data_IF_268660966023
#
_entry.id   IF_268660966023
#
_cell.length_a   1.000
_cell.length_b   1.000
_cell.length_c   1.000
_cell.angle_alpha   90.00
_cell.angle_beta   90.00
_cell.angle_gamma   90.00
#
_symmetry.space_group_name_H-M   'P 1'
#
loop_
_entity.id
_entity.type
_entity.pdbx_description
1 polymer ?
#
# COMPACT_ATOMS: atom_id res chain seq x y z
N UNK A 1 8.51 1.69 -15.64
CA UNK A 1 8.67 0.86 -16.20
C UNK A 1 7.35 -0.40 -15.87
N UNK A 2 7.62 -1.59 -14.71
CA UNK A 2 6.64 -1.91 -14.21
C UNK A 2 5.08 -1.95 -14.44
N UNK A 3 4.67 -0.53 -13.81
CA UNK A 3 3.03 0.44 -14.07
C UNK A 3 3.20 0.40 -15.61
N UNK A 4 4.01 0.16 -16.61
CA UNK A 4 3.49 0.10 -18.15
C UNK A 4 2.81 -1.14 -18.58
N UNK A 5 4.09 -1.62 -18.27
CA UNK A 5 3.64 -3.52 -18.14
C UNK A 5 2.46 -4.21 -18.12
N UNK A 6 1.78 -3.78 -16.58
CA UNK A 6 0.36 -3.35 -15.90
C UNK A 6 -0.56 -2.69 -16.82
N UNK A 7 -0.09 -1.77 -17.35
CA UNK A 7 -1.02 -0.64 -18.06
C UNK A 7 -1.47 -1.93 -19.24
N UNK A 8 -0.52 -1.95 -19.78
CA UNK A 8 -0.19 -2.72 -21.46
C UNK A 8 -0.73 -3.93 -21.10
N UNK A 9 -0.73 -4.97 -20.15
CA UNK A 9 -1.59 -6.48 -20.05
C UNK A 9 -2.88 -6.33 -19.56
N UNK A 10 -3.23 -5.12 -18.72
CA UNK A 10 -4.64 -4.97 -18.46
C UNK A 10 -5.26 -4.25 -19.89
N UNK A 11 -5.04 -3.77 -20.46
CA UNK A 11 -5.28 -2.85 -21.89
C UNK A 11 -5.68 -3.90 -22.93
N UNK A 12 -4.40 -5.05 -23.35
CA UNK A 12 -4.58 -5.94 -23.96
C UNK A 12 -6.17 -7.16 -23.23
N UNK A 13 -5.93 -7.36 -22.06
CA UNK A 13 -6.81 -8.61 -21.18
C UNK A 13 -8.54 -7.51 -21.41
N UNK A 14 -8.51 -6.42 -21.37
CA UNK A 14 -9.84 -5.60 -21.60
C UNK A 14 -10.80 -5.41 -23.00
N UNK A 15 -10.86 -6.89 -23.50
CA UNK A 15 -12.04 -6.99 -24.62
C UNK A 15 -13.19 -6.99 -24.46
N UNK A 16 -13.83 -6.91 -23.12
CA UNK A 16 -15.52 -6.55 -23.36
C UNK A 16 -15.41 -5.27 -23.48
N UNK A 17 -17.13 -4.93 -24.16
CA UNK A 17 -17.46 -3.56 -24.39
C UNK A 17 -18.14 -3.12 -23.13
N UNK A 18 -17.91 -1.48 -22.29
CA UNK A 18 -18.22 -1.23 -21.47
C UNK A 18 -19.42 -1.06 -21.36
N UNK A 19 -20.57 -1.20 -22.19
CA UNK A 19 -21.51 -1.14 -21.82
C UNK A 19 -22.41 -2.88 -21.58
N UNK A 20 -21.61 -3.65 -21.93
CA UNK A 20 -21.79 -5.12 -20.61
C UNK A 20 -21.06 -5.42 -19.40
N UNK A 21 -20.72 -4.48 -19.21
CA UNK A 21 -19.95 -4.29 -17.59
C UNK A 21 -20.97 -4.27 -16.29
N UNK A 22 -21.95 -3.62 -16.68
CA UNK A 22 -23.12 -2.97 -15.71
C UNK A 22 -23.62 -4.68 -15.47
N UNK A 23 -23.39 -5.24 -13.95
CA UNK A 23 -24.13 -6.31 -13.51
C UNK A 23 -23.35 -7.49 -13.69
N UNK A 24 -21.84 -7.79 -14.23
CA UNK A 24 -21.27 -8.89 -13.74
C UNK A 24 -20.50 -8.85 -12.51
N UNK A 25 -20.47 -10.06 -12.52
CA UNK A 25 -19.36 -10.99 -11.10
C UNK A 25 -18.27 -10.43 -11.48
N UNK A 26 -16.98 -10.74 -10.93
CA UNK A 26 -15.50 -10.48 -10.45
C UNK A 26 -15.10 -11.77 -9.55
N UNK A 27 -14.20 -12.27 -9.91
CA UNK A 27 -13.02 -13.05 -8.77
C UNK A 27 -12.28 -12.58 -8.36
N UNK A 28 -11.50 -11.91 -7.49
CA UNK A 28 -10.24 -11.36 -6.91
C UNK A 28 -9.36 -12.13 -6.24
N UNK A 29 -8.06 -12.36 -6.70
CA UNK A 29 -7.30 -13.33 -5.88
C UNK A 29 -6.29 -12.31 -5.41
N UNK A 30 -5.95 -12.03 -4.05
CA UNK A 30 -5.20 -11.82 -3.48
C UNK A 30 -3.70 -11.80 -3.15
N UNK A 31 -2.59 -11.79 -3.78
CA UNK A 31 -1.54 -12.89 -3.50
C UNK A 31 -0.22 -11.44 -3.10
N UNK A 32 -0.03 -11.53 -1.82
CA UNK A 32 1.06 -10.43 -1.11
C UNK A 32 1.65 -10.73 0.05
N UNK A 33 2.71 -9.98 0.74
CA UNK A 33 3.20 -10.77 1.43
C UNK A 33 2.92 -10.45 2.64
N UNK A 34 2.72 -11.33 4.21
CA UNK A 34 2.67 -11.46 5.09
C UNK A 34 3.18 -10.48 6.31
N UNK A 35 2.96 -10.45 7.55
CA UNK A 35 3.96 -9.82 8.46
C UNK A 35 5.48 -9.90 8.26
N UNK A 36 6.00 -8.62 8.02
CA UNK A 36 7.10 -8.59 8.03
C UNK A 36 7.92 -8.20 9.41
N UNK A 37 8.96 -9.17 10.21
CA UNK A 37 9.37 -8.69 11.65
C UNK A 37 10.70 -8.91 11.07
N UNK A 38 11.60 -7.99 10.62
CA UNK A 38 12.94 -8.12 10.94
C UNK A 38 13.53 -7.33 12.05
N UNK A 39 15.28 -7.31 11.84
CA UNK A 39 15.97 -6.69 13.28
C UNK A 39 16.27 -5.22 12.59
N UNK A 40 16.04 -4.82 11.11
CA UNK A 40 15.97 -3.33 11.11
C UNK A 40 14.61 -3.49 10.20
N UNK A 41 13.49 -2.83 10.72
CA UNK A 41 12.37 -2.27 10.09
C UNK A 41 12.10 -0.79 9.80
N UNK A 42 11.94 -0.37 8.21
CA UNK A 42 12.01 0.96 7.79
C UNK A 42 10.23 1.36 7.43
N UNK A 43 10.37 1.96 6.58
CA UNK A 43 9.43 2.78 5.77
C UNK A 43 8.10 1.40 5.16
N UNK A 44 9.03 0.96 4.18
CA UNK A 44 8.46 -0.18 3.47
C UNK A 44 7.72 -1.16 4.69
N UNK A 45 8.36 -1.59 5.54
CA UNK A 45 7.77 -3.18 6.68
C UNK A 45 6.54 -1.82 6.90
N UNK A 46 6.71 -0.87 8.03
CA UNK A 46 5.49 0.03 8.18
C UNK A 46 4.56 -0.29 7.53
N UNK A 47 4.41 -0.10 6.16
CA UNK A 47 3.52 -0.44 5.21
C UNK A 47 2.56 -1.74 4.82
N UNK A 48 3.80 -2.59 4.79
CA UNK A 48 3.16 -3.76 4.58
C UNK A 48 2.59 -4.68 5.56
N UNK A 49 2.87 -4.36 6.98
CA UNK A 49 2.33 -4.51 8.30
C UNK A 49 0.76 -3.57 8.73
N UNK A 50 0.83 -2.49 8.40
CA UNK A 50 -0.12 -1.96 8.32
C UNK A 50 -1.09 -2.83 7.07
N UNK A 51 -0.45 -2.93 5.98
CA UNK A 51 -1.80 -3.66 4.89
C UNK A 51 -2.11 -4.94 5.84
N UNK A 52 -1.63 -5.60 6.58
CA UNK A 52 -1.67 -7.20 7.16
C UNK A 52 -2.41 -6.86 7.94
N UNK A 53 -2.20 -5.87 8.82
CA UNK A 53 -3.53 -5.34 9.64
C UNK A 53 -5.03 -5.16 9.94
N UNK A 54 -4.92 -4.37 8.32
CA UNK A 54 -6.10 -4.30 7.69
C UNK A 54 -6.85 -5.82 7.07
N UNK A 55 -6.01 -6.75 6.45
CA UNK A 55 -6.47 -7.96 6.19
C UNK A 55 -7.09 -8.31 7.48
N UNK A 56 -6.25 -8.98 8.01
CA UNK A 56 -6.20 -9.39 9.67
C UNK A 56 -7.44 -8.93 10.39
N UNK A 57 -7.63 -7.69 10.16
CA UNK A 57 -9.24 -7.04 10.71
C UNK A 57 -10.37 -7.62 10.20
N UNK A 58 -10.10 -7.20 8.90
CA UNK A 58 -11.28 -8.21 7.89
C UNK A 58 -11.60 -9.51 7.93
N UNK A 59 -10.71 -10.46 7.83
CA UNK A 59 -10.73 -11.87 8.37
C UNK A 59 -11.07 -12.35 9.66
N UNK A 60 -10.83 -11.36 10.77
CA UNK A 60 -11.28 -11.42 12.21
C UNK A 60 -12.76 -11.06 12.16
N UNK A 61 -13.11 -10.28 11.48
CA UNK A 61 -14.62 -9.22 11.32
C UNK A 61 -15.57 -10.32 10.33
N UNK A 62 -15.15 -10.76 9.50
CA UNK A 62 -15.79 -11.84 8.44
C UNK A 62 -16.07 -13.06 9.23
N UNK A 63 -15.11 -13.34 9.98
CA UNK A 63 -15.28 -14.73 10.68
C UNK A 63 -16.05 -14.79 11.72
N UNK A 64 -15.86 -13.37 12.61
CA UNK A 64 -17.00 -13.38 14.01
C UNK A 64 -18.37 -13.24 13.15
N UNK A 65 -18.60 -12.35 12.10
CA UNK A 65 -19.93 -12.29 11.62
C UNK A 65 -20.49 -13.62 11.73
N UNK A 66 -19.98 -14.68 10.82
CA UNK A 66 -20.42 -15.94 10.46
C UNK A 66 -20.72 -16.66 11.22
N UNK A 67 -19.86 -16.70 12.39
CA UNK A 67 -19.80 -17.39 13.98
C UNK A 67 -20.93 -17.07 14.55
N UNK A 68 -21.22 -15.89 14.39
CA UNK A 68 -22.49 -15.37 15.24
C UNK A 68 -23.61 -15.69 14.64
N UNK A 69 -24.27 -15.64 13.25
CA UNK A 69 -24.98 -15.69 12.24
C UNK A 69 -25.27 -17.98 12.74
N UNK A 70 -24.46 -18.50 12.82
CA UNK A 70 -24.52 -19.84 13.45
C UNK A 70 -24.99 -20.42 14.84
N UNK A 71 -24.96 -19.28 15.52
CA UNK A 71 -24.69 -19.54 16.67
C UNK A 71 -25.86 -19.13 17.47
N UNK A 72 -26.73 -17.82 16.10
CA UNK A 72 -27.90 -17.60 16.37
C UNK A 72 -28.79 -18.36 15.98
N UNK A 73 -28.31 -19.21 14.70
CA UNK A 73 -29.27 -20.71 14.06
C UNK A 73 -29.28 -21.30 14.52
N UNK A 74 -28.32 -21.98 15.71
CA UNK A 74 -28.48 -22.87 16.98
C UNK A 74 -28.87 -22.70 18.32
N UNK A 75 -29.32 -21.13 17.92
CA UNK A 75 -29.74 -21.09 19.45
C UNK A 75 -29.04 -21.13 20.71
N UNK A 76 -27.60 -20.77 20.79
CA UNK A 76 -26.39 -20.41 21.47
C UNK A 76 -26.23 -19.38 22.39
N UNK A 77 -26.36 -19.02 23.72
CA UNK A 77 -26.01 -17.78 24.36
C UNK A 77 -24.43 -17.61 24.01
N UNK A 78 -24.88 -16.45 23.80
CA UNK A 78 -23.69 -15.74 23.13
C UNK A 78 -22.98 -14.55 24.43
N UNK A 79 -21.60 -14.75 24.74
CA UNK A 79 -20.77 -13.60 25.93
C UNK A 79 -20.14 -12.77 25.02
N UNK A 80 -20.20 -11.47 25.40
CA UNK A 80 -18.85 -10.95 24.31
C UNK A 80 -17.68 -11.06 25.60
N UNK A 81 -16.33 -11.68 24.49
CA UNK A 81 -14.83 -11.80 25.54
C UNK A 81 -14.38 -10.13 24.94
N UNK A 82 -13.76 -10.00 26.09
CA UNK A 82 -12.84 -8.65 25.95
C UNK A 82 -11.72 -8.74 25.74
N UNK A 83 -10.77 -8.65 24.61
CA UNK A 83 -9.41 -8.87 23.74
C UNK A 83 -8.50 -7.98 24.69
N UNK A 84 -8.11 -7.50 26.10
CA UNK A 84 -7.45 -7.03 26.26
C UNK A 84 -6.29 -6.17 26.10
N UNK A 85 -6.29 -4.78 25.89
CA UNK A 85 -4.98 -4.18 25.29
C UNK A 85 -3.59 -4.41 26.86
N UNK A 86 -2.35 -5.39 26.33
CA UNK A 86 -1.20 -4.80 26.76
C UNK A 86 -0.68 -3.88 26.45
N UNK A 87 0.09 -3.75 27.75
CA UNK A 87 1.05 -2.86 27.63
C UNK A 87 2.47 -2.88 27.82
N UNK A 88 2.78 -4.46 27.62
CA UNK A 88 4.20 -5.16 27.59
C UNK A 88 4.71 -4.50 26.42
N UNK A 89 4.30 -4.14 25.10
CA UNK A 89 5.57 -3.31 23.81
C UNK A 89 6.07 -2.17 24.35
N UNK A 90 5.38 -1.05 25.48
CA UNK A 90 5.90 -0.01 25.66
C UNK A 90 7.31 -0.66 26.30
N UNK A 91 7.59 -1.71 27.16
CA UNK A 91 8.81 -1.74 27.65
C UNK A 91 9.56 -2.30 26.82
N UNK A 92 9.46 -2.94 25.90
CA UNK A 92 10.47 -3.51 24.74
C UNK A 92 10.92 -2.49 24.25
N UNK A 93 10.42 -1.12 23.76
CA UNK A 93 10.84 -0.41 23.10
C UNK A 93 11.82 0.33 23.60
N UNK A 94 12.53 0.40 25.44
CA UNK A 94 13.24 0.44 25.90
C UNK A 94 14.61 -0.07 26.08
N UNK A 95 14.47 -1.19 25.40
CA UNK A 95 15.77 -2.22 25.56
C UNK A 95 16.50 -1.81 24.03
N UNK A 96 15.98 -1.50 22.78
CA UNK A 96 17.08 -1.31 21.94
C UNK A 96 17.50 -0.12 21.23
N UNK A 97 18.77 0.43 21.16
CA UNK A 97 18.86 1.59 20.54
C UNK A 97 18.85 2.54 19.45
N UNK A 98 18.29 1.57 18.22
CA UNK A 98 18.64 1.79 17.03
C UNK A 98 17.10 2.12 16.42
N UNK A 99 16.03 1.53 17.27
CA UNK A 99 14.61 2.40 16.63
C UNK A 99 14.50 3.46 17.20
N UNK A 100 13.72 4.01 16.57
CA UNK A 100 12.55 5.78 16.88
C UNK A 100 11.67 5.29 17.53
N UNK A 101 10.94 4.38 17.14
CA UNK A 101 9.50 3.74 18.21
C UNK A 101 9.16 2.33 17.77
N UNK A 102 8.23 1.91 18.53
CA UNK A 102 7.65 0.16 17.95
C UNK A 102 6.32 0.64 17.83
N UNK A 103 6.13 -0.09 17.50
CA UNK A 103 3.88 -0.32 16.99
C UNK A 103 3.87 -1.83 17.52
N UNK A 104 3.12 -2.26 18.08
CA UNK A 104 1.98 -3.38 18.25
C UNK A 104 1.17 -3.81 17.09
N UNK A 105 2.21 -4.63 16.72
CA UNK A 105 0.62 -5.75 15.44
C UNK A 105 0.40 -6.86 16.07
N UNK A 106 -0.71 -7.13 15.19
CA UNK A 106 -1.44 -8.32 15.64
C UNK A 106 -0.41 -9.54 15.32
N UNK A 107 0.67 -9.33 15.18
CA UNK A 107 1.80 -10.60 14.58
C UNK A 107 3.18 -10.30 15.90
N UNK A 108 2.86 -9.40 16.66
CA UNK A 108 3.74 -8.94 17.63
C UNK A 108 4.22 -7.78 17.62
N UNK A 109 5.16 -6.79 18.79
CA UNK A 109 5.90 -5.64 18.08
C UNK A 109 6.88 -5.73 17.25
N UNK A 110 6.60 -4.57 16.16
CA UNK A 110 8.01 -4.41 15.40
C UNK A 110 8.39 -2.84 15.62
N UNK A 111 9.40 -2.73 15.49
CA UNK A 111 9.84 -1.65 16.34
C UNK A 111 10.96 -1.19 14.60
N UNK A 112 10.66 0.42 14.71
CA UNK A 112 10.62 1.09 13.52
C UNK A 112 12.07 2.26 13.56
N UNK A 113 13.15 2.13 12.56
CA UNK A 113 13.77 3.11 12.12
C UNK A 113 13.37 3.60 11.03
N UNK A 114 12.78 5.43 11.98
CA UNK A 114 12.59 5.79 10.91
C UNK A 114 13.43 7.11 9.84
N UNK A 115 14.76 6.91 10.17
CA UNK A 115 15.49 7.33 9.30
C UNK A 115 15.02 7.54 7.50
N UNK A 116 15.36 8.66 7.21
CA UNK A 116 15.00 9.25 5.44
C UNK A 116 14.14 8.62 5.15
N UNK A 117 12.72 8.49 6.57
CA UNK A 117 11.25 8.24 5.79
C UNK A 117 10.79 9.88 5.00
N UNK A 118 11.39 10.53 5.47
CA UNK A 118 10.77 12.18 4.87
C UNK A 118 11.29 11.67 3.13
N UNK A 119 12.86 11.25 2.81
CA UNK A 119 12.57 11.19 1.58
C UNK A 119 12.08 10.24 1.13
N UNK A 120 12.09 9.30 1.83
CA UNK A 120 11.28 8.00 1.30
C UNK A 120 9.42 8.47 0.65
N UNK A 121 9.22 9.01 1.40
CA UNK A 121 7.78 9.67 1.26
C UNK A 121 7.24 10.40 0.53
N UNK A 122 9.00 11.47 0.14
CA UNK A 122 9.04 12.36 -0.81
C UNK A 122 9.18 11.96 -2.77
N UNK A 123 9.46 10.75 -2.65
CA UNK A 123 10.40 10.16 -4.09
C UNK A 123 11.34 11.15 -4.48
N UNK A 124 12.17 11.69 -4.05
CA UNK A 124 12.68 13.12 -4.87
C UNK A 124 13.54 12.68 -6.14
N UNK A 125 13.09 12.97 -7.16
CA UNK A 125 13.68 12.55 -8.27
C UNK A 125 14.54 14.03 -8.80
N UNK A 126 15.62 13.52 -9.53
CA UNK A 126 16.08 14.87 -10.54
C UNK A 126 15.46 15.23 -11.61
N UNK A 127 14.80 15.94 -11.69
CA UNK A 127 13.82 16.97 -12.59
C UNK A 127 15.21 17.15 -14.38
N UNK A 128 16.27 17.35 -13.74
CA UNK A 128 17.28 17.62 -15.34
C UNK A 128 17.12 16.46 -15.55
N UNK A 129 17.50 15.12 -14.78
CA UNK A 129 18.21 13.74 -15.73
C UNK A 129 16.56 13.26 -16.30
N UNK A 130 15.17 13.59 -15.50
CA UNK A 130 13.81 13.08 -16.40
C UNK A 130 13.63 14.07 -17.88
N UNK A 131 14.27 15.09 -17.68
CA UNK A 131 13.84 16.11 -18.81
C UNK A 131 14.45 15.56 -19.87
N UNK A 132 15.99 15.00 -19.41
CA UNK A 132 16.63 14.31 -20.79
C UNK A 132 16.06 12.90 -21.11
N UNK A 133 16.02 12.20 -20.36
CA UNK A 133 14.77 10.69 -20.53
C UNK A 133 14.04 11.11 -21.46
N UNK A 134 13.01 11.90 -20.98
CA UNK A 134 11.70 12.47 -22.08
C UNK A 134 12.02 12.78 -22.98
N UNK A 135 12.66 13.35 -23.22
CA UNK A 135 12.85 14.35 -24.61
C UNK A 135 14.63 13.16 -25.82
N UNK A 136 14.59 11.98 -25.27
CA UNK A 136 14.94 10.85 -25.88
C UNK A 136 14.12 10.66 -27.15
N UNK A 137 14.61 11.06 -28.29
CA UNK A 137 13.59 10.95 -29.93
C UNK A 137 13.86 9.66 -30.43
N UNK A 138 14.54 8.59 -29.73
CA UNK A 138 14.67 7.01 -30.65
C UNK A 138 13.80 6.15 -29.63
N UNK A 139 13.72 6.36 -28.01
CA UNK A 139 13.16 5.60 -27.52
C UNK A 139 11.34 6.11 -27.38
N UNK A 140 10.63 5.92 -27.84
CA UNK A 140 8.99 6.25 -27.30
C UNK A 140 8.57 5.65 -26.13
N UNK A 141 8.84 4.40 -25.84
CA UNK A 141 9.07 3.99 -24.03
C UNK A 141 9.28 4.78 -23.09
N UNK A 142 10.32 5.17 -23.44
CA UNK A 142 10.42 6.24 -22.06
C UNK A 142 9.73 7.71 -22.09
N UNK A 143 8.93 8.00 -22.98
CA UNK A 143 8.31 8.85 -22.99
C UNK A 143 7.26 9.09 -22.28
N UNK A 144 6.55 7.43 -22.37
CA UNK A 144 5.32 6.60 -22.03
C UNK A 144 5.36 6.52 -20.54
N UNK A 145 6.91 5.68 -19.94
CA UNK A 145 7.25 5.61 -18.45
C UNK A 145 7.24 6.69 -17.79
N UNK A 146 7.46 7.92 -18.23
CA UNK A 146 7.74 9.22 -17.60
C UNK A 146 6.38 10.14 -17.89
N UNK A 147 5.00 9.76 -18.42
CA UNK A 147 4.23 10.54 -18.78
C UNK A 147 3.50 11.09 -17.87
N UNK A 148 3.31 10.54 -16.66
CA UNK A 148 2.79 10.31 -15.44
C UNK A 148 3.63 11.74 -14.05
N UNK A 149 5.04 11.36 -14.60
CA UNK A 149 5.91 12.53 -13.50
C UNK A 149 5.54 14.22 -14.18
N UNK A 150 5.56 14.97 -13.42
CA UNK A 150 5.52 16.57 -13.75
C UNK A 150 7.61 17.04 -13.49
N UNK A 151 7.83 17.63 -14.33
CA UNK A 151 9.08 18.19 -13.99
C UNK A 151 8.59 19.86 -13.72
N UNK A 152 9.76 20.43 -12.95
CA UNK A 152 9.46 21.88 -12.62
C UNK A 152 9.53 22.66 -14.18
N UNK A 153 10.33 21.72 -14.76
CA UNK A 153 9.72 23.01 -16.24
C UNK A 153 8.50 22.87 -16.72
N UNK A 154 8.09 21.38 -16.81
CA UNK A 154 6.79 21.16 -17.56
C UNK A 154 5.44 22.01 -16.62
N UNK A 155 5.57 22.40 -15.08
CA UNK A 155 4.97 23.08 -14.57
C UNK A 155 5.02 24.34 -14.70
N UNK A 156 6.24 25.02 -14.72
CA UNK A 156 6.84 26.22 -15.15
C UNK A 156 5.53 26.56 -16.58
N UNK A 157 5.96 25.65 -17.63
CA UNK A 157 4.90 26.00 -18.99
C UNK A 157 3.76 26.41 -18.74
N UNK A 158 3.00 25.01 -18.17
CA UNK A 158 1.76 25.26 -17.63
C UNK A 158 1.33 26.26 -17.09
N UNK A 159 1.97 26.74 -16.48
CA UNK A 159 1.55 28.03 -14.96
C UNK A 159 1.77 29.53 -16.49
N UNK A 160 2.56 29.29 -17.07
CA UNK A 160 2.46 30.24 -18.53
C UNK A 160 1.17 29.73 -19.60
N UNK A 161 1.18 29.12 -19.67
CA UNK A 161 0.46 28.75 -20.87
C UNK A 161 -1.40 28.90 -20.19
N UNK A 162 -2.02 28.84 -18.39
CA UNK A 162 -3.02 29.07 -18.11
C UNK A 162 -3.11 30.85 -17.68
N UNK A 163 -2.31 31.41 -18.12
CA UNK A 163 -2.33 32.83 -17.89
C UNK A 163 -2.31 33.97 -19.00
N UNK A 164 -3.26 33.08 -20.18
CA UNK A 164 -3.36 33.53 -21.55
C UNK A 164 -4.73 32.86 -22.07
#
# INVERSE_FOLDING_TARGET
MFAWLIRRCNATLDVRDKQQREGQHFIGVLDIAGFEIFELNSFEQLWINFVNERLQQFFNHHMFILEQEEYQREGIQWAFIDFGLDLQPCIELIEKAEAHFAVIHYAGTVQYNAQSWLEKNKDPLNDSVVAVLKSNPEMSLLKFIWEDYQTQEDEKKAKLSNNF
#
